data_IF_267961401557
#
_entry.id   IF_267961401557
#
_cell.length_a   1.000
_cell.length_b   1.000
_cell.length_c   1.000
_cell.angle_alpha   90.00
_cell.angle_beta   90.00
_cell.angle_gamma   90.00
#
_symmetry.space_group_name_H-M   'P 1'
#
loop_
_entity.id
_entity.type
_entity.pdbx_description
1 polymer ?
#
# COMPACT_ATOMS: atom_id res chain seq x y z
N UNK A 1 6.64 9.68 -28.60
CA UNK A 1 5.43 10.77 -29.13
C UNK A 1 4.20 10.04 -30.07
N UNK A 2 3.37 10.58 -29.99
CA UNK A 2 2.03 10.23 -30.55
C UNK A 2 0.89 9.50 -29.60
N UNK A 3 0.97 9.83 -28.08
CA UNK A 3 -0.18 9.26 -27.71
C UNK A 3 -0.74 10.50 -26.68
N UNK A 4 -0.24 11.79 -27.21
CA UNK A 4 -0.63 13.00 -26.61
C UNK A 4 -2.51 13.44 -26.41
N UNK A 5 -2.79 12.20 -27.77
CA UNK A 5 -4.72 12.69 -27.74
C UNK A 5 -5.36 11.30 -26.93
N UNK A 6 -4.36 10.66 -26.09
CA UNK A 6 -5.06 9.43 -25.77
C UNK A 6 -4.91 9.63 -24.29
N UNK A 7 -3.97 11.05 -23.81
CA UNK A 7 -3.86 10.93 -22.53
C UNK A 7 -4.67 11.79 -21.74
N UNK A 8 -5.72 12.44 -20.95
CA UNK A 8 -6.33 13.17 -19.93
C UNK A 8 -5.52 13.18 -18.79
N UNK A 9 -6.51 14.32 -17.81
CA UNK A 9 -6.04 14.40 -16.80
C UNK A 9 -7.63 14.54 -16.03
N UNK A 10 -7.93 13.45 -15.17
CA UNK A 10 -8.77 13.39 -14.22
C UNK A 10 -8.65 13.54 -12.73
N UNK A 11 -9.74 14.46 -12.30
CA UNK A 11 -9.48 14.67 -10.84
C UNK A 11 -10.39 13.41 -10.10
N UNK A 12 -9.69 13.15 -8.93
CA UNK A 12 -10.40 12.03 -7.93
C UNK A 12 -10.85 13.07 -6.83
N UNK A 13 -12.58 12.41 -6.56
CA UNK A 13 -12.72 12.96 -5.50
C UNK A 13 -13.25 12.19 -4.71
N UNK A 14 -14.01 12.84 -3.07
CA UNK A 14 -14.57 11.73 -2.15
C UNK A 14 -16.26 10.76 -2.91
N UNK A 15 -16.49 11.50 -4.23
CA UNK A 15 -17.61 11.42 -4.99
C UNK A 15 -17.11 10.32 -6.14
N UNK A 16 -15.62 10.33 -5.93
CA UNK A 16 -15.30 9.11 -6.88
C UNK A 16 -14.59 9.66 -8.18
N UNK A 17 -14.31 8.63 -9.75
CA UNK A 17 -13.62 9.29 -10.59
C UNK A 17 -15.00 10.28 -11.17
N UNK A 18 -14.71 11.00 -12.15
CA UNK A 18 -15.70 11.58 -13.60
C UNK A 18 -16.06 10.85 -14.47
N UNK A 19 -15.21 9.56 -14.73
CA UNK A 19 -14.83 9.00 -16.22
C UNK A 19 -16.01 7.88 -16.14
N UNK A 20 -16.79 7.19 -17.24
CA UNK A 20 -17.94 6.16 -17.48
C UNK A 20 -16.46 4.75 -17.14
N UNK A 21 -17.41 4.22 -16.77
CA UNK A 21 -16.18 2.78 -15.99
C UNK A 21 -15.59 2.37 -17.53
N UNK A 22 -14.50 1.85 -17.28
CA UNK A 22 -13.20 1.31 -18.01
C UNK A 22 -13.54 0.19 -18.12
N UNK A 23 -12.67 -0.51 -19.15
CA UNK A 23 -12.09 -1.97 -19.35
C UNK A 23 -10.57 -1.77 -19.45
N UNK A 24 -9.99 -1.95 -18.88
CA UNK A 24 -8.29 -1.76 -18.63
C UNK A 24 -7.66 -1.58 -17.15
N UNK A 25 -6.85 -0.65 -16.95
CA UNK A 25 -6.75 -1.49 -15.48
C UNK A 25 -6.01 -0.16 -14.84
N UNK A 26 -6.00 0.08 -13.43
CA UNK A 26 -5.47 0.79 -12.32
C UNK A 26 -4.02 0.56 -12.11
N UNK A 27 -3.32 1.85 -12.05
CA UNK A 27 -1.88 1.22 -11.24
C UNK A 27 -1.71 2.42 -9.86
N UNK A 28 -1.72 2.12 -8.91
CA UNK A 28 -0.73 2.81 -7.49
C UNK A 28 0.39 2.04 -7.10
N UNK A 29 1.18 3.56 -7.05
CA UNK A 29 2.71 3.43 -6.55
C UNK A 29 2.60 4.22 -5.55
N UNK A 30 2.54 3.89 -4.08
CA UNK A 30 2.75 4.76 -3.27
C UNK A 30 2.15 5.97 -3.25
N UNK A 31 1.07 5.69 -3.07
CA UNK A 31 -0.51 6.76 -3.40
C UNK A 31 -1.48 5.85 -1.57
N UNK A 32 -1.06 4.70 -0.98
CA UNK A 32 -2.30 4.46 -0.41
C UNK A 32 -1.56 4.31 1.05
N UNK A 33 -0.25 4.97 1.13
CA UNK A 33 0.61 5.17 2.22
C UNK A 33 0.39 6.69 2.81
N UNK A 34 0.03 7.52 1.53
CA UNK A 34 -0.15 9.05 1.70
C UNK A 34 -1.81 9.43 2.15
N UNK A 35 -2.15 8.21 2.12
CA UNK A 35 -3.80 8.68 1.99
C UNK A 35 -4.33 8.58 3.79
N UNK A 36 -4.95 9.88 4.50
CA UNK A 36 -4.96 10.01 5.82
C UNK A 36 -5.42 8.54 6.71
N UNK A 37 -4.88 8.62 7.32
CA UNK A 37 -5.30 7.57 8.84
C UNK A 37 -5.70 8.23 10.19
N UNK A 38 -6.73 7.06 10.22
CA UNK A 38 -6.78 7.49 11.83
C UNK A 38 -5.70 6.50 12.67
N UNK A 39 -5.49 7.41 13.95
CA UNK A 39 -4.63 6.56 15.09
C UNK A 39 -5.40 6.22 16.27
N UNK A 40 -5.64 4.86 16.38
CA UNK A 40 -6.24 4.19 17.27
C UNK A 40 -5.29 3.78 18.76
N UNK A 41 -5.49 3.68 19.92
CA UNK A 41 -5.33 3.04 21.00
C UNK A 41 -5.96 1.83 22.20
N UNK A 42 -5.28 0.58 22.26
CA UNK A 42 -5.92 0.05 23.34
C UNK A 42 -6.01 1.46 24.57
N UNK A 43 -6.88 1.43 25.48
CA UNK A 43 -6.33 2.18 26.85
C UNK A 43 -7.74 1.62 28.12
N UNK A 44 -6.94 1.27 28.74
CA UNK A 44 -8.45 0.25 29.59
C UNK A 44 -9.02 -0.99 29.19
N UNK A 45 -8.17 -1.22 28.10
CA UNK A 45 -9.18 -2.60 27.61
C UNK A 45 -9.92 -1.76 26.49
N UNK A 46 -10.32 -0.95 26.08
CA UNK A 46 -11.38 -0.30 25.19
C UNK A 46 -10.28 0.34 24.20
N UNK A 47 -10.79 0.09 22.58
CA UNK A 47 -10.28 0.59 21.79
C UNK A 47 -10.63 2.41 21.30
N UNK A 48 -9.81 2.74 21.84
CA UNK A 48 -10.10 4.96 21.48
C UNK A 48 -9.06 5.53 21.07
N UNK A 49 -9.63 6.43 20.05
CA UNK A 49 -8.90 7.45 19.29
C UNK A 49 -8.06 8.17 19.74
N UNK A 50 -6.84 8.36 19.03
CA UNK A 50 -5.75 9.73 19.23
C UNK A 50 -5.95 10.81 18.28
N UNK A 51 -6.51 11.74 18.99
CA UNK A 51 -6.65 13.00 18.35
C UNK A 51 -5.19 14.33 18.62
N UNK A 52 -5.69 15.10 17.87
CA UNK A 52 -4.91 16.13 17.82
C UNK A 52 -5.52 17.44 18.45
N UNK A 53 -4.71 18.23 19.30
CA UNK A 53 -5.21 18.91 19.86
C UNK A 53 -4.18 19.99 20.17
N UNK A 54 -4.35 21.17 20.73
CA UNK A 54 -3.22 22.47 21.23
C UNK A 54 -3.27 22.89 22.56
N UNK A 55 -2.08 22.88 23.25
CA UNK A 55 -2.10 22.79 24.85
C UNK A 55 -0.78 24.01 24.59
N UNK A 56 -1.28 25.24 25.53
CA UNK A 56 0.07 26.49 25.35
C UNK A 56 0.39 27.04 23.91
N UNK A 57 -0.56 26.50 22.64
CA UNK A 57 -0.07 27.06 21.46
C UNK A 57 0.48 26.18 20.59
N UNK A 58 1.19 24.88 21.76
CA UNK A 58 1.46 23.74 21.04
C UNK A 58 0.67 22.31 20.90
N UNK A 59 0.62 21.29 19.54
CA UNK A 59 0.13 20.41 19.42
C UNK A 59 0.64 19.35 20.21
N UNK A 60 -0.60 18.91 20.45
CA UNK A 60 -0.44 17.57 21.41
C UNK A 60 -1.30 16.24 21.51
N UNK A 61 -0.78 15.38 21.74
CA UNK A 61 -2.27 14.19 21.16
C UNK A 61 -3.38 14.22 22.35
N UNK A 62 -4.60 13.82 22.13
CA UNK A 62 -5.35 13.82 23.64
C UNK A 62 -6.34 12.26 22.43
N UNK A 63 -6.12 11.54 23.91
CA UNK A 63 -7.20 10.21 23.86
C UNK A 63 -8.51 10.23 23.99
N UNK A 64 -9.44 9.98 23.25
CA UNK A 64 -10.86 10.01 23.38
C UNK A 64 -11.66 8.90 22.57
N UNK A 65 -13.13 9.02 22.84
CA UNK A 65 -14.03 8.09 22.29
C UNK A 65 -13.51 7.87 20.50
N UNK A 66 -14.20 7.07 20.13
CA UNK A 66 -13.85 6.28 18.76
C UNK A 66 -14.72 7.73 17.41
N UNK A 67 -14.28 8.59 16.89
CA UNK A 67 -15.06 9.21 15.53
C UNK A 67 -16.15 8.42 15.23
N UNK A 68 -16.01 7.01 14.39
CA UNK A 68 -16.80 6.45 14.34
C UNK A 68 -16.54 5.02 14.38
N UNK A 69 -18.25 4.51 14.50
CA UNK A 69 -18.10 2.87 14.47
C UNK A 69 -17.44 1.57 13.72
N UNK A 70 -17.22 2.74 12.46
CA UNK A 70 -16.72 2.08 11.70
C UNK A 70 -14.91 1.42 11.93
N UNK A 71 -13.90 1.89 13.03
CA UNK A 71 -13.09 1.70 13.22
C UNK A 71 -13.04 0.81 13.88
N UNK A 72 -14.28 0.47 14.87
CA UNK A 72 -14.32 -1.07 15.70
C UNK A 72 -14.28 -2.29 14.87
N UNK A 73 -15.34 -1.53 13.92
CA UNK A 73 -15.68 -2.70 12.51
C UNK A 73 -14.44 -3.50 12.00
N UNK A 74 -13.95 -2.20 11.55
CA UNK A 74 -13.03 -2.54 11.03
C UNK A 74 -11.61 -4.24 11.30
N UNK A 75 -11.75 -3.53 12.89
CA UNK A 75 -10.69 -4.63 13.28
C UNK A 75 -11.50 -5.75 13.75
N UNK A 76 -12.99 -5.96 14.16
CA UNK A 76 -13.78 -6.90 14.36
C UNK A 76 -13.78 -7.71 13.10
N UNK A 77 -14.00 -7.62 11.60
CA UNK A 77 -13.89 -7.97 10.38
C UNK A 77 -12.71 -8.48 9.97
N UNK A 78 -11.64 -8.08 10.11
CA UNK A 78 -10.10 -8.25 10.06
C UNK A 78 -9.89 -9.50 11.05
N UNK A 79 -10.68 -9.66 12.41
CA UNK A 79 -10.43 -10.67 13.82
C UNK A 79 -9.04 -10.41 13.93
N UNK A 80 -8.48 -8.94 14.21
CA UNK A 80 -7.50 -8.45 14.85
C UNK A 80 -7.62 -7.80 16.19
N UNK A 81 -7.26 -8.39 17.55
CA UNK A 81 -7.15 -8.31 18.79
C UNK A 81 -6.43 -6.99 19.18
N UNK A 82 -6.45 -6.24 19.25
CA UNK A 82 -4.82 -5.51 19.45
C UNK A 82 -4.86 -5.73 20.88
N UNK A 83 -3.52 -5.26 21.98
CA UNK A 83 -3.29 -5.54 22.83
C UNK A 83 -3.36 -3.87 23.70
N UNK A 84 -3.37 -3.93 25.23
CA UNK A 84 -3.31 -2.94 26.24
C UNK A 84 -1.94 -1.79 25.56
N UNK A 85 -2.33 -1.13 25.22
CA UNK A 85 -1.57 0.09 24.85
C UNK A 85 -0.80 0.22 23.48
N UNK A 86 -1.13 -0.85 22.74
CA UNK A 86 -1.08 -0.65 21.11
C UNK A 86 -1.48 0.24 20.72
N UNK A 87 -0.20 1.26 19.51
CA UNK A 87 -0.94 1.80 18.62
C UNK A 87 -1.17 1.03 17.32
N UNK A 88 -2.21 1.80 16.31
CA UNK A 88 -2.16 1.59 15.30
C UNK A 88 -3.04 2.61 14.38
N UNK A 89 -2.43 2.56 13.02
CA UNK A 89 -2.99 3.26 12.08
C UNK A 89 -4.68 2.69 11.74
N UNK A 90 -5.62 3.08 11.12
CA UNK A 90 -6.47 2.50 10.40
C UNK A 90 -7.05 3.40 8.73
N UNK A 91 -7.02 3.08 7.93
CA UNK A 91 -7.21 3.68 6.43
C UNK A 91 -7.97 3.34 6.44
N UNK A 92 -9.15 4.32 6.54
CA UNK A 92 -10.62 4.32 5.94
C UNK A 92 -10.72 4.31 4.84
N UNK A 93 -10.04 5.71 4.12
CA UNK A 93 -10.26 5.85 2.91
C UNK A 93 -9.27 5.37 2.17
N UNK A 94 -8.54 4.28 2.04
CA UNK A 94 -7.90 3.21 1.23
C UNK A 94 -9.09 2.56 0.94
N UNK A 95 -10.47 2.12 1.96
CA UNK A 95 -11.49 1.14 1.74
C UNK A 95 -12.49 1.93 0.47
N UNK A 96 -12.87 3.44 1.25
CA UNK A 96 -13.91 4.21 0.24
C UNK A 96 -12.87 3.96 -1.42
N UNK A 97 -11.71 4.15 -1.67
CA UNK A 97 -10.94 4.28 -2.86
C UNK A 97 -11.01 2.81 -3.51
N UNK A 98 -10.46 1.79 -2.96
CA UNK A 98 -10.36 0.62 -3.70
C UNK A 98 -12.41 0.11 -4.24
N UNK A 99 -13.42 0.21 -3.32
CA UNK A 99 -14.50 0.42 -3.79
C UNK A 99 -14.90 1.17 -5.07
N UNK A 100 -14.47 2.55 -4.92
CA UNK A 100 -14.67 3.11 -6.08
C UNK A 100 -14.19 3.01 -7.31
N UNK A 101 -12.77 2.45 -7.47
CA UNK A 101 -11.79 1.38 -8.31
C UNK A 101 -12.84 0.57 -9.17
N UNK A 102 -13.14 -0.33 -8.01
CA UNK A 102 -13.91 -1.45 -8.51
C UNK A 102 -15.33 -0.31 -9.20
N UNK A 103 -16.09 0.27 -8.83
CA UNK A 103 -17.30 0.95 -9.60
C UNK A 103 -16.64 1.24 -10.85
N UNK A 104 -15.86 1.84 -10.76
CA UNK A 104 -14.84 1.90 -12.26
C UNK A 104 -14.55 1.33 -13.04
N UNK A 105 -14.08 -0.54 -12.53
CA UNK A 105 -13.87 -0.90 -13.52
C UNK A 105 -14.67 -2.38 -14.10
N UNK A 106 -15.09 -2.36 -15.27
CA UNK A 106 -15.85 -3.40 -15.54
C UNK A 106 -14.97 -4.30 -16.12
N UNK A 107 -13.80 -4.27 -16.53
CA UNK A 107 -13.18 -5.45 -16.62
C UNK A 107 -11.86 -5.37 -16.93
N UNK A 108 -10.65 -6.09 -16.24
CA UNK A 108 -9.36 -5.72 -15.90
C UNK A 108 -8.37 -6.25 -15.20
N UNK A 109 -7.56 -4.91 -14.81
CA UNK A 109 -7.20 -5.42 -13.41
C UNK A 109 -7.09 -4.08 -12.40
N UNK A 110 -6.41 -4.08 -11.13
CA UNK A 110 -5.72 -3.55 -10.01
C UNK A 110 -4.58 -3.19 -9.69
N UNK A 111 -3.51 -2.74 -9.92
CA UNK A 111 -2.37 -3.07 -9.31
C UNK A 111 -2.10 -2.07 -8.27
N UNK A 112 -1.66 -2.56 -6.56
CA UNK A 112 -1.43 -1.47 -6.36
C UNK A 112 0.33 -1.66 -5.61
N UNK A 113 1.60 -1.00 -5.69
CA UNK A 113 2.10 -1.00 -5.33
C UNK A 113 2.56 -0.09 -4.23
N UNK A 114 3.16 -0.82 -2.67
CA UNK A 114 3.00 0.21 -1.57
C UNK A 114 3.82 -0.41 -0.44
N UNK A 115 4.37 0.30 0.46
CA UNK A 115 4.79 -0.19 1.41
C UNK A 115 3.91 -0.98 2.76
N UNK A 116 3.31 -2.47 2.92
CA UNK A 116 2.66 -2.97 3.55
C UNK A 116 3.04 -4.38 3.74
N UNK A 117 1.80 -4.70 4.87
CA UNK A 117 1.19 -5.87 4.99
C UNK A 117 0.09 -6.40 5.25
N UNK A 118 0.22 -8.02 5.63
CA UNK A 118 -1.26 -8.76 5.54
C UNK A 118 -1.50 -8.03 7.13
N UNK A 119 -3.00 -8.22 7.67
CA UNK A 119 -3.30 -7.21 8.81
C UNK A 119 -2.51 -8.65 10.12
N UNK A 120 -2.20 -9.61 10.28
CA UNK A 120 -1.55 -10.23 11.20
C UNK A 120 0.04 -9.79 11.53
N UNK A 121 0.50 -9.22 10.26
CA UNK A 121 1.90 -8.62 10.54
C UNK A 121 1.76 -7.50 11.00
N UNK A 122 0.76 -6.88 10.27
CA UNK A 122 0.64 -5.22 9.88
C UNK A 122 0.57 -4.90 11.98
N UNK A 123 -0.49 -5.53 12.65
CA UNK A 123 -0.96 -5.39 13.68
C UNK A 123 -0.24 -6.36 15.02
N UNK A 124 1.12 -6.70 14.54
CA UNK A 124 2.06 -7.87 15.22
C UNK A 124 2.01 -7.32 16.49
N UNK A 125 2.17 -7.61 17.39
CA UNK A 125 3.09 -7.19 19.02
C UNK A 125 4.35 -6.44 18.63
N UNK A 126 5.31 -6.82 17.80
CA UNK A 126 6.62 -6.35 17.42
C UNK A 126 6.24 -4.77 16.62
N UNK A 127 4.89 -4.35 16.43
CA UNK A 127 4.27 -3.10 16.15
C UNK A 127 3.46 -2.06 16.71
N UNK A 128 3.77 -2.52 18.12
CA UNK A 128 2.61 -1.73 19.44
C UNK A 128 2.76 -0.84 19.20
N UNK A 129 3.79 0.57 18.29
CA UNK A 129 3.61 2.13 18.40
C UNK A 129 2.90 2.23 16.90
N UNK A 130 2.72 1.31 16.17
CA UNK A 130 2.10 1.75 14.45
C UNK A 130 3.34 1.65 13.41
N UNK A 131 3.24 2.88 12.43
CA UNK A 131 4.03 2.53 11.60
C UNK A 131 4.03 3.59 11.42
N UNK A 132 3.22 4.84 11.54
CA UNK A 132 3.71 6.51 10.98
C UNK A 132 5.14 6.40 10.81
N UNK A 133 5.13 6.93 10.20
CA UNK A 133 6.43 7.82 9.52
C UNK A 133 6.64 9.45 8.98
N UNK A 134 7.78 10.10 9.46
CA UNK A 134 7.65 11.18 8.90
C UNK A 134 9.07 11.50 8.38
N UNK A 135 9.49 12.36 6.71
CA UNK A 135 10.35 11.89 6.32
C UNK A 135 10.36 13.58 5.89
N UNK A 136 11.72 13.96 6.40
CA UNK A 136 12.08 15.36 5.62
C UNK A 136 13.71 15.59 5.03
N UNK A 137 14.03 16.20 3.93
CA UNK A 137 15.40 16.08 3.92
C UNK A 137 16.09 15.03 3.91
N UNK A 138 16.12 13.82 3.24
CA UNK A 138 16.10 12.69 3.91
C UNK A 138 16.36 11.94 5.21
N UNK A 139 15.96 13.02 6.06
CA UNK A 139 15.80 12.11 7.31
C UNK A 139 14.47 11.33 7.61
N UNK A 140 14.19 10.90 8.82
CA UNK A 140 13.31 10.31 9.55
C UNK A 140 12.43 10.91 10.47
N UNK A 141 11.11 10.65 11.28
CA UNK A 141 10.77 10.93 12.20
C UNK A 141 9.80 10.42 12.61
N UNK A 142 9.26 9.79 13.93
CA UNK A 142 7.95 9.21 14.25
C UNK A 142 7.16 10.63 14.55
N UNK A 143 7.60 12.04 14.72
CA UNK A 143 6.53 13.06 14.95
C UNK A 143 5.85 13.56 14.08
N UNK A 144 4.53 13.66 13.90
CA UNK A 144 4.04 14.14 12.71
C UNK A 144 3.82 15.81 12.93
N UNK A 145 4.29 16.46 14.55
CA UNK A 145 3.85 17.57 14.82
C UNK A 145 4.74 19.03 14.55
N UNK A 146 5.98 17.99 14.07
CA UNK A 146 7.61 19.08 13.72
C UNK A 146 7.28 20.03 12.92
N UNK A 147 7.01 19.91 11.50
CA UNK A 147 7.30 20.28 10.68
C UNK A 147 6.05 20.25 9.96
N UNK A 148 5.26 20.76 10.30
CA UNK A 148 3.59 20.93 9.45
C UNK A 148 3.55 21.71 8.33
N UNK A 149 3.13 21.10 7.12
CA UNK A 149 3.18 21.20 5.82
C UNK A 149 4.40 21.15 5.16
N UNK A 150 5.50 20.81 6.01
CA UNK A 150 6.92 20.78 5.13
C UNK A 150 7.56 19.57 5.27
N UNK A 151 6.43 18.66 5.65
CA UNK A 151 7.49 17.13 6.31
C UNK A 151 6.19 16.35 5.74
N UNK A 152 6.86 14.92 4.44
CA UNK A 152 5.76 14.07 4.35
C UNK A 152 5.42 13.33 5.61
N UNK A 153 4.25 12.83 5.74
CA UNK A 153 3.44 12.50 6.02
C UNK A 153 2.87 10.64 5.45
N UNK A 154 3.62 9.41 6.25
CA UNK A 154 3.26 8.27 5.87
C UNK A 154 3.16 7.00 6.46
N UNK A 155 2.07 6.18 6.49
CA UNK A 155 1.59 4.78 7.11
C UNK A 155 1.92 3.64 6.30
N UNK A 156 2.13 2.67 6.62
CA UNK A 156 2.42 1.64 6.03
C UNK A 156 0.94 0.97 5.86
N UNK A 157 0.77 0.55 4.40
CA UNK A 157 -0.72 -0.32 4.11
C UNK A 157 -1.05 -1.65 5.26
N UNK A 158 -2.41 -1.14 5.33
CA UNK A 158 -2.94 -3.13 5.57
C UNK A 158 -3.88 -3.93 4.15
N UNK A 159 -2.94 -4.50 3.61
CA UNK A 159 -3.16 -4.64 2.41
C UNK A 159 -4.41 -5.84 2.56
N UNK A 160 -4.31 -6.50 3.90
CA UNK A 160 -5.57 -7.18 3.92
C UNK A 160 -6.86 -6.71 3.92
N UNK A 161 -7.04 -5.34 4.57
CA UNK A 161 -8.19 -4.53 4.43
C UNK A 161 -8.39 -4.29 3.15
N UNK A 162 -7.28 -3.77 1.98
CA UNK A 162 -7.67 -3.65 0.29
C UNK A 162 -8.35 -4.86 -0.01
N UNK A 163 -8.08 -6.12 -0.04
CA UNK A 163 -7.87 -7.42 -0.38
C UNK A 163 -9.77 -7.87 0.11
N UNK A 164 -9.91 -7.42 1.38
CA UNK A 164 -11.27 -7.75 1.76
C UNK A 164 -12.37 -6.84 1.00
N UNK A 165 -12.00 -5.24 1.10
CA UNK A 165 -13.01 -4.17 0.88
C UNK A 165 -13.02 -4.36 -1.07
N UNK A 166 -12.21 -4.68 -1.73
CA UNK A 166 -12.16 -5.22 -2.91
C UNK A 166 -13.02 -6.38 -3.49
N UNK A 167 -12.87 -7.50 -2.65
CA UNK A 167 -13.59 -8.78 -2.66
C UNK A 167 -15.18 -8.32 -2.60
N UNK A 168 -15.35 -7.79 -1.18
CA UNK A 168 -16.38 -7.12 -0.86
C UNK A 168 -17.40 -6.30 -1.84
N UNK A 169 -16.64 -5.43 -3.02
CA UNK A 169 -16.82 -4.56 -3.77
C UNK A 169 -17.10 -5.45 -5.27
N UNK A 170 -16.75 -6.83 -5.60
CA UNK A 170 -16.71 -7.82 -6.90
C UNK A 170 -15.26 -7.74 -7.37
N UNK A 171 -14.12 -7.44 -6.55
CA UNK A 171 -12.65 -7.89 -7.32
C UNK A 171 -13.01 -9.11 -6.82
N UNK A 172 -11.48 -9.91 -7.90
CA UNK A 172 -11.15 -10.96 -7.08
C UNK A 172 -9.48 -10.84 -7.01
N UNK A 173 -8.69 -11.35 -5.74
CA UNK A 173 -7.77 -11.44 -5.78
C UNK A 173 -6.60 -12.73 -6.50
N UNK A 174 -5.53 -11.60 -7.70
CA UNK A 174 -5.14 -12.41 -8.21
C UNK A 174 -3.55 -12.86 -8.05
N UNK A 175 -3.02 -11.97 -7.26
CA UNK A 175 -2.09 -12.31 -6.27
C UNK A 175 -1.29 -11.18 -5.52
N UNK A 176 -0.54 -11.81 -4.33
CA UNK A 176 0.15 -10.85 -3.64
C UNK A 176 1.75 -11.22 -3.38
N UNK A 177 2.68 -10.55 -3.65
CA UNK A 177 3.72 -10.95 -3.67
C UNK A 177 4.72 -9.89 -3.18
N UNK A 178 6.25 -10.21 -2.96
CA UNK A 178 7.16 -9.14 -2.56
C UNK A 178 7.75 -8.05 -4.16
N UNK A 179 7.66 -6.88 -3.98
CA UNK A 179 8.46 -6.06 -5.26
C UNK A 179 9.06 -6.61 -5.91
N UNK A 180 10.48 -7.41 -5.08
CA UNK A 180 11.48 -8.05 -5.41
C UNK A 180 11.20 -9.52 -6.69
N UNK A 181 10.52 -10.03 -6.25
CA UNK A 181 9.61 -11.27 -6.79
C UNK A 181 9.11 -10.54 -7.94
N UNK A 182 8.18 -10.04 -7.76
CA UNK A 182 7.90 -9.20 -9.08
C UNK A 182 8.31 -8.48 -9.97
N UNK A 183 9.40 -8.14 -9.48
CA UNK A 183 10.30 -7.31 -10.63
C UNK A 183 11.05 -8.61 -11.44
N UNK A 184 11.66 -9.35 -10.21
CA UNK A 184 12.32 -10.84 -11.16
C UNK A 184 11.93 -11.36 -12.18
N UNK A 185 10.37 -11.71 -11.86
CA UNK A 185 9.35 -12.23 -12.59
C UNK A 185 9.40 -11.66 -13.83
N UNK A 186 9.10 -10.57 -13.88
CA UNK A 186 9.38 -9.52 -15.49
C UNK A 186 10.65 -9.27 -15.86
N UNK A 187 11.67 -9.46 -15.39
CA UNK A 187 12.95 -9.82 -15.92
C UNK A 187 13.70 -8.33 -15.73
N UNK A 188 13.61 -8.36 -14.59
CA UNK A 188 14.74 -7.08 -14.36
C UNK A 188 16.07 -7.18 -14.42
N UNK A 189 16.71 -8.72 -14.28
CA UNK A 189 17.94 -9.17 -14.04
C UNK A 189 18.48 -9.32 -16.08
N UNK A 190 17.74 -9.52 -16.53
CA UNK A 190 17.86 -9.36 -17.86
C UNK A 190 18.76 -7.76 -18.50
N UNK A 191 17.57 -6.76 -17.75
CA UNK A 191 17.91 -5.53 -18.23
C UNK A 191 18.71 -4.92 -17.18
N UNK A 192 19.49 -5.36 -16.17
CA UNK A 192 20.69 -5.66 -15.71
C UNK A 192 21.96 -5.65 -16.60
N UNK A 193 21.46 -6.64 -16.97
CA UNK A 193 22.83 -7.42 -17.92
C UNK A 193 23.10 -6.47 -19.02
N UNK A 194 21.86 -5.87 -19.70
CA UNK A 194 21.96 -4.72 -20.92
C UNK A 194 22.41 -3.76 -20.37
N UNK A 195 22.22 -3.11 -18.32
CA UNK A 195 23.12 -1.79 -18.71
C UNK A 195 24.59 -2.03 -18.12
N UNK A 196 24.76 -3.25 -18.20
CA UNK A 196 26.74 -3.48 -18.12
C UNK A 196 27.12 -2.26 -18.28
N UNK A 197 28.15 -1.35 -17.57
CA UNK A 197 28.68 0.01 -18.14
C UNK A 197 28.19 0.79 -17.73
N UNK A 198 26.69 0.90 -16.72
CA UNK A 198 26.12 2.31 -15.87
C UNK A 198 25.96 1.99 -15.09
N UNK A 199 27.31 2.46 -14.00
CA UNK A 199 27.32 1.91 -12.89
C UNK A 199 25.61 2.83 -11.67
N UNK A 200 25.28 3.77 -12.25
CA UNK A 200 23.95 4.68 -11.69
C UNK A 200 23.03 3.77 -11.87
N UNK A 201 23.22 3.43 -12.93
CA UNK A 201 21.25 2.56 -13.44
C UNK A 201 21.34 1.34 -12.52
N UNK A 202 22.44 0.77 -12.81
CA UNK A 202 22.13 -0.80 -12.13
C UNK A 202 22.40 -0.68 -10.62
N UNK A 203 22.77 0.27 -9.72
CA UNK A 203 22.61 0.95 -8.58
C UNK A 203 21.48 0.89 -7.99
N UNK A 204 21.02 1.95 -9.28
CA UNK A 204 19.01 2.36 -8.84
C UNK A 204 18.35 1.07 -8.78
N UNK A 205 19.14 0.17 -9.77
CA UNK A 205 18.44 -1.32 -10.10
C UNK A 205 18.30 -2.14 -9.27
N UNK A 206 19.07 -2.32 -8.53
CA UNK A 206 20.01 -3.10 -7.29
C UNK A 206 18.87 -2.51 -5.85
N UNK A 207 18.69 -1.01 -5.72
CA UNK A 207 18.21 -0.51 -5.06
C UNK A 207 16.35 -1.10 -4.61
N UNK A 208 16.22 -1.54 -5.94
CA UNK A 208 14.55 -1.89 -6.24
C UNK A 208 14.01 -2.93 -5.81
N UNK A 209 15.17 -4.10 -5.80
CA UNK A 209 14.74 -5.56 -5.75
C UNK A 209 15.83 -6.06 -4.53
N UNK A 210 16.47 -5.24 -3.88
CA UNK A 210 17.54 -6.37 -3.09
C UNK A 210 16.98 -6.39 -1.69
N UNK A 211 17.05 -7.62 -1.42
CA UNK A 211 16.58 -8.48 0.50
C UNK A 211 17.33 -6.78 1.24
N UNK A 212 16.19 -7.01 2.51
CA UNK A 212 16.89 -5.83 3.13
C UNK A 212 16.78 -4.57 2.72
N UNK A 213 16.30 -3.97 1.71
CA UNK A 213 15.92 -2.62 1.15
C UNK A 213 14.22 -3.00 0.49
N UNK A 214 14.22 -1.87 -0.52
CA UNK A 214 12.50 -1.37 -0.80
C UNK A 214 12.25 -2.89 -1.74
N UNK A 215 12.99 -3.43 -2.12
CA UNK A 215 12.94 -5.23 -2.51
C UNK A 215 11.46 -6.16 -1.84
N UNK A 216 11.91 -5.93 -0.82
CA UNK A 216 11.30 -6.58 0.94
C UNK A 216 10.23 -6.16 1.03
N UNK A 217 10.30 -4.34 1.36
CA UNK A 217 9.40 -3.75 1.90
C UNK A 217 8.11 -3.66 1.40
N UNK A 218 8.46 -3.21 0.27
CA UNK A 218 7.20 -2.75 -0.82
C UNK A 218 6.23 -4.12 -1.20
N UNK A 219 5.33 -4.68 -1.40
CA UNK A 219 4.50 -5.31 -1.78
C UNK A 219 3.80 -4.88 -2.69
N UNK A 220 3.68 -6.08 -4.14
CA UNK A 220 2.56 -5.50 -5.24
C UNK A 220 1.36 -6.88 -4.74
N UNK A 221 0.07 -6.30 -4.62
CA UNK A 221 -0.92 -6.35 -4.60
C UNK A 221 -1.46 -6.28 -6.34
N UNK A 222 -1.88 -7.20 -6.67
CA UNK A 222 -3.16 -7.46 -7.99
C UNK A 222 -4.30 -8.17 -7.88
N UNK A 223 -5.16 -7.30 -8.12
CA UNK A 223 -6.65 -7.93 -8.41
C UNK A 223 -7.26 -7.75 -9.74
N UNK A 224 -8.44 -8.36 -9.98
CA UNK A 224 -8.95 -7.94 -11.16
C UNK A 224 -10.16 -8.55 -11.02
N UNK A 225 -11.11 -8.02 -12.08
CA UNK A 225 -12.77 -7.87 -12.13
C UNK A 225 -13.15 -8.59 -13.93
N UNK A 226 -14.20 -9.01 -13.46
CA UNK A 226 -14.64 -9.64 -15.37
C UNK A 226 -13.63 -10.48 -16.13
N UNK A 227 -12.18 -10.94 -15.63
CA UNK A 227 -11.77 -12.00 -16.22
C UNK A 227 -11.26 -13.50 -15.44
N UNK A 228 -11.62 -14.42 -16.00
CA UNK A 228 -11.68 -15.85 -15.46
C UNK A 228 -10.05 -16.23 -15.36
N UNK A 229 -9.73 -16.84 -14.29
CA UNK A 229 -8.17 -17.20 -14.11
C UNK A 229 -7.16 -16.52 -14.99
N UNK A 230 -6.92 -15.31 -14.51
CA UNK A 230 -5.81 -14.50 -15.20
C UNK A 230 -4.15 -14.95 -14.82
N UNK A 231 -3.73 -15.31 -15.83
CA UNK A 231 -2.34 -16.00 -15.67
C UNK A 231 -1.54 -14.39 -15.85
N UNK A 232 -0.72 -13.79 -14.61
CA UNK A 232 0.55 -12.83 -14.71
C UNK A 232 1.57 -13.25 -14.96
N UNK A 233 2.34 -12.70 -15.84
CA UNK A 233 4.11 -13.32 -15.59
C UNK A 233 4.83 -12.31 -14.13
N UNK A 234 4.42 -11.41 -14.09
CA UNK A 234 4.92 -11.17 -13.08
C UNK A 234 4.47 -11.66 -11.39
N UNK A 235 3.41 -12.83 -11.56
CA UNK A 235 3.13 -13.65 -10.82
C UNK A 235 3.38 -14.82 -10.59
N UNK A 236 4.28 -15.57 -11.86
CA UNK A 236 4.93 -16.51 -11.90
C UNK A 236 5.67 -17.08 -10.64
N UNK A 237 5.91 -18.53 -10.39
CA UNK A 237 6.51 -18.80 -8.82
C UNK A 237 8.27 -19.11 -10.00
N UNK A 238 9.07 -18.53 -8.77
CA UNK A 238 10.45 -18.77 -8.91
C UNK A 238 11.02 -20.12 -9.35
N UNK A 239 10.04 -20.79 -8.76
CA UNK A 239 10.42 -22.75 -8.86
C UNK A 239 10.05 -23.06 -10.28
N UNK A 240 9.49 -22.31 -11.51
CA UNK A 240 8.87 -23.10 -12.75
C UNK A 240 10.14 -22.80 -13.52
N UNK A 241 9.86 -24.28 -14.31
CA UNK A 241 10.92 -24.31 -15.19
C UNK A 241 11.35 -23.09 -16.19
N UNK A 242 11.87 -22.34 -16.50
CA UNK A 242 12.00 -21.37 -17.66
C UNK A 242 12.59 -19.94 -17.17
N UNK A 243 11.87 -19.57 -15.86
CA UNK A 243 12.82 -18.73 -14.84
C UNK A 243 13.85 -19.19 -14.64
N UNK A 244 14.40 -20.19 -14.06
CA UNK A 244 15.37 -20.55 -12.87
C UNK A 244 16.57 -20.61 -14.32
N UNK A 245 16.06 -20.61 -15.89
CA UNK A 245 17.63 -20.70 -16.50
C UNK A 245 17.55 -19.09 -16.72
N UNK A 246 17.02 -18.06 -16.81
CA UNK A 246 17.10 -16.97 -16.85
C UNK A 246 18.16 -16.22 -15.55
N UNK A 247 17.82 -17.00 -14.69
CA UNK A 247 18.67 -16.92 -13.32
C UNK A 247 20.33 -17.84 -13.29
N UNK A 248 19.85 -18.87 -13.52
CA UNK A 248 21.21 -19.70 -13.92
C UNK A 248 22.44 -19.14 -14.72
N UNK A 249 22.18 -18.30 -15.52
CA UNK A 249 22.78 -17.97 -17.08
C UNK A 249 23.31 -16.30 -16.57
N UNK A 250 23.74 -16.59 -15.05
CA UNK A 250 24.68 -15.41 -14.43
C UNK A 250 26.35 -16.38 -14.40
#
# INVERSE_FOLDING_TARGET
KGFEEKVSWESFSEDGFSFSPIEGGFLSNEFVDSLSVHQVIVEDNYLKEIYVTTTDGVLCEKIDELSSLELENYFKELKIDLKEGQRAEVNLKALDWVENISCHLNRGFVITIDYGHLAEEFYSEERCSGTLMCYFEHTTSENPYERIGNQDITSHVNLSSIIEAGIKSGLSTTGFVRQSNFLIALGILNKMNDAKGDFSKLLTMKNLFMPGGMGDMFKVLIQHKGISNPELIGLRSMSEPGLAKEIEGF
#
